data_IF_664647773585
#
_entry.id   IF_664647773585
#
_cell.length_a   1.000
_cell.length_b   1.000
_cell.length_c   1.000
_cell.angle_alpha   90.00
_cell.angle_beta   90.00
_cell.angle_gamma   90.00
#
_symmetry.space_group_name_H-M   'P 1'
#
loop_
_entity.id
_entity.type
_entity.pdbx_description
1 polymer ?
#
# COMPACT_ATOMS: atom_id res chain seq x y z
N UNK A 1 2.80 -5.22 8.14
CA UNK A 1 3.71 -6.17 8.06
C UNK A 1 3.04 -7.21 6.90
N UNK A 2 4.41 -6.95 6.19
CA UNK A 2 4.00 -8.22 5.17
C UNK A 2 3.66 -9.21 5.16
N UNK A 3 2.35 -9.95 3.98
CA UNK A 3 2.69 -11.41 4.74
C UNK A 3 4.12 -12.48 5.13
N UNK A 4 4.66 -12.11 3.77
CA UNK A 4 5.97 -12.75 4.24
C UNK A 4 6.91 -12.23 4.75
N UNK A 5 6.96 -11.17 5.61
CA UNK A 5 7.63 -10.56 6.45
C UNK A 5 7.20 -11.85 8.29
N UNK A 6 5.91 -12.05 7.79
CA UNK A 6 4.77 -12.69 8.56
C UNK A 6 4.98 -14.22 8.52
N UNK A 7 5.17 -14.70 7.61
CA UNK A 7 5.93 -15.86 7.52
C UNK A 7 6.77 -16.79 7.80
N UNK A 8 8.33 -15.47 6.92
CA UNK A 8 9.43 -15.64 7.21
C UNK A 8 9.77 -15.59 8.93
N UNK A 9 9.23 -15.04 9.81
CA UNK A 9 9.26 -14.50 11.14
C UNK A 9 8.56 -16.35 12.03
N UNK A 10 7.87 -16.30 11.32
CA UNK A 10 7.34 -18.18 11.86
C UNK A 10 8.21 -19.20 11.67
N UNK A 11 8.85 -19.30 10.26
CA UNK A 11 9.69 -19.97 10.26
C UNK A 11 10.76 -20.11 10.88
N UNK A 12 11.52 -18.62 11.00
CA UNK A 12 12.76 -18.80 11.62
C UNK A 12 12.61 -19.19 13.56
N UNK A 13 11.31 -18.79 13.99
CA UNK A 13 10.77 -18.90 15.10
C UNK A 13 10.81 -20.65 14.73
N UNK A 14 10.13 -21.07 14.13
CA UNK A 14 9.86 -22.70 14.07
C UNK A 14 11.49 -23.22 13.80
N UNK A 15 12.10 -22.69 13.08
CA UNK A 15 13.59 -23.37 13.09
C UNK A 15 14.67 -23.04 14.04
N UNK A 16 14.30 -22.59 14.65
CA UNK A 16 15.71 -21.93 15.67
C UNK A 16 15.17 -22.90 16.90
N UNK A 17 13.72 -22.83 17.20
CA UNK A 17 13.03 -24.09 18.33
C UNK A 17 13.64 -25.72 17.91
N UNK A 18 13.73 -25.47 16.88
CA UNK A 18 13.39 -27.35 16.24
C UNK A 18 15.33 -27.75 16.48
N UNK A 19 16.04 -26.48 16.07
CA UNK A 19 17.23 -27.15 16.23
C UNK A 19 17.84 -26.80 17.67
N UNK A 20 17.67 -25.68 18.50
CA UNK A 20 17.55 -25.81 19.83
C UNK A 20 17.13 -26.95 20.51
N UNK A 21 15.95 -27.66 20.01
CA UNK A 21 15.53 -28.78 20.91
C UNK A 21 16.46 -29.93 20.13
N UNK A 22 16.67 -30.28 19.12
CA UNK A 22 17.74 -30.90 18.10
C UNK A 22 18.96 -30.85 19.07
N UNK A 23 19.71 -29.71 19.64
CA UNK A 23 20.73 -29.59 20.18
C UNK A 23 20.65 -30.04 21.50
N UNK A 24 20.02 -29.77 22.02
CA UNK A 24 19.32 -30.26 24.06
C UNK A 24 18.96 -31.60 23.52
N UNK A 25 18.47 -32.61 22.98
CA UNK A 25 18.18 -33.94 22.66
C UNK A 25 19.91 -34.50 22.40
N UNK A 26 20.39 -34.16 21.58
CA UNK A 26 22.25 -34.44 21.07
C UNK A 26 23.37 -34.35 22.30
N UNK A 27 23.00 -33.22 22.97
CA UNK A 27 23.55 -32.89 24.57
C UNK A 27 23.57 -34.10 25.20
N UNK A 28 22.03 -34.32 25.67
CA UNK A 28 21.78 -35.89 26.88
C UNK A 28 21.91 -36.92 25.80
N UNK A 29 21.26 -37.16 25.30
CA UNK A 29 21.53 -38.83 24.38
C UNK A 29 23.12 -39.11 24.13
N UNK A 30 24.20 -37.78 23.71
CA UNK A 30 25.50 -38.31 24.25
C UNK A 30 25.99 -38.01 25.34
N UNK A 31 25.58 -37.10 26.72
CA UNK A 31 25.93 -37.72 27.80
C UNK A 31 25.50 -38.78 28.49
N UNK A 32 24.27 -39.41 28.15
CA UNK A 32 24.02 -40.55 28.66
C UNK A 32 24.61 -42.06 27.50
N UNK A 33 25.21 -41.95 26.49
CA UNK A 33 25.91 -43.01 25.55
C UNK A 33 27.20 -43.06 26.08
N UNK A 34 28.47 -42.01 26.91
CA UNK A 34 29.60 -41.58 27.66
C UNK A 34 29.13 -42.60 28.57
N UNK A 35 28.47 -42.40 30.07
CA UNK A 35 28.14 -42.45 31.00
C UNK A 35 27.84 -44.96 30.56
N UNK A 36 27.15 -44.67 29.62
CA UNK A 36 27.02 -46.41 29.25
C UNK A 36 28.45 -46.71 29.26
N UNK A 37 29.09 -46.20 28.01
CA UNK A 37 30.44 -47.18 27.74
C UNK A 37 31.34 -46.89 28.89
N UNK A 38 31.58 -45.85 29.87
CA UNK A 38 31.81 -45.82 30.84
C UNK A 38 31.87 -47.47 32.35
N UNK A 39 30.33 -47.28 32.31
CA UNK A 39 29.54 -48.59 32.95
C UNK A 39 30.12 -50.03 32.32
N UNK A 40 30.23 -50.24 31.12
CA UNK A 40 30.65 -50.95 30.56
C UNK A 40 31.93 -51.90 31.06
N UNK A 41 32.92 -50.44 30.44
CA UNK A 41 34.66 -50.35 31.06
C UNK A 41 34.58 -51.31 32.56
N UNK A 42 33.87 -50.58 33.36
CA UNK A 42 33.60 -50.87 34.85
C UNK A 42 33.56 -51.93 34.76
N UNK A 43 32.19 -52.75 34.72
CA UNK A 43 31.68 -53.71 34.59
C UNK A 43 32.73 -55.06 33.74
N UNK A 44 33.34 -54.97 32.98
CA UNK A 44 34.49 -55.52 32.27
C UNK A 44 35.40 -55.86 33.02
N UNK A 45 36.05 -54.43 33.93
CA UNK A 45 36.99 -54.57 34.67
C UNK A 45 36.97 -55.74 36.36
N UNK A 46 35.41 -55.22 36.35
CA UNK A 46 35.07 -56.04 37.47
C UNK A 46 34.89 -57.80 37.21
N UNK A 47 34.51 -58.15 35.95
CA UNK A 47 35.02 -59.24 36.02
C UNK A 47 36.18 -60.21 35.55
N UNK A 48 36.98 -59.45 35.14
CA UNK A 48 38.05 -59.84 35.31
C UNK A 48 39.02 -59.69 36.49
N UNK A 49 38.99 -59.19 37.58
CA UNK A 49 39.10 -59.01 38.97
C UNK A 49 38.28 -60.25 39.63
N UNK A 50 37.06 -60.54 39.32
CA UNK A 50 36.59 -61.76 39.71
C UNK A 50 37.10 -62.90 39.74
N UNK A 51 37.50 -63.27 37.82
CA UNK A 51 38.36 -64.22 37.49
C UNK A 51 39.63 -64.43 38.20
N UNK A 52 40.35 -63.43 38.33
CA UNK A 52 41.71 -63.47 38.76
C UNK A 52 41.45 -64.01 40.42
N UNK A 53 40.54 -63.22 41.33
CA UNK A 53 40.40 -63.82 42.60
C UNK A 53 40.03 -65.10 42.39
N UNK A 54 39.64 -65.69 41.87
CA UNK A 54 39.16 -66.71 41.96
C UNK A 54 40.18 -67.90 41.89
N UNK A 55 41.28 -67.50 41.07
CA UNK A 55 42.37 -68.27 40.62
C UNK A 55 43.28 -67.96 41.89
N UNK A 56 42.98 -67.32 43.06
CA UNK A 56 44.03 -67.14 44.36
C UNK A 56 45.06 -65.88 44.51
N UNK A 57 45.26 -65.47 43.41
CA UNK A 57 46.35 -64.59 42.78
C UNK A 57 45.87 -63.34 43.89
N UNK A 58 46.74 -62.72 43.94
CA UNK A 58 46.72 -61.15 45.01
C UNK A 58 46.16 -60.32 43.24
N UNK A 59 45.67 -58.93 43.92
CA UNK A 59 44.92 -58.19 43.36
C UNK A 59 45.96 -57.17 42.97
N UNK A 60 45.80 -56.71 41.40
CA UNK A 60 46.87 -55.72 41.08
C UNK A 60 47.20 -54.76 41.77
N UNK A 61 48.06 -53.80 42.13
CA UNK A 61 48.01 -52.03 43.07
C UNK A 61 47.10 -51.39 42.33
N UNK A 62 47.45 -51.21 40.79
CA UNK A 62 46.87 -51.11 39.86
C UNK A 62 46.03 -51.23 38.99
N UNK A 63 45.10 -52.09 38.68
CA UNK A 63 44.94 -53.05 37.89
C UNK A 63 45.01 -52.18 36.14
N UNK A 64 44.85 -51.30 36.16
CA UNK A 64 44.36 -50.93 34.58
C UNK A 64 44.21 -49.08 34.69
N UNK A 65 43.44 -48.21 33.73
CA UNK A 65 43.22 -47.25 33.97
C UNK A 65 42.25 -46.61 34.58
N UNK A 66 42.37 -46.88 35.54
CA UNK A 66 41.23 -47.21 36.66
C UNK A 66 41.68 -46.87 38.11
N UNK A 67 41.14 -46.28 38.95
CA UNK A 67 41.89 -46.26 40.49
C UNK A 67 40.59 -47.34 41.00
N UNK A 68 41.92 -48.62 41.75
CA UNK A 68 41.06 -49.77 42.80
C UNK A 68 41.07 -49.27 44.07
N UNK A 69 40.53 -49.19 45.31
CA UNK A 69 40.07 -48.80 46.49
C UNK A 69 39.64 -49.98 47.22
N UNK A 70 40.27 -50.80 48.19
CA UNK A 70 39.39 -52.12 48.90
C UNK A 70 39.49 -51.53 50.29
N UNK A 71 37.93 -51.33 50.47
CA UNK A 71 37.70 -50.85 52.15
C UNK A 71 36.82 -52.47 52.34
N UNK A 72 37.68 -52.76 54.12
CA UNK A 72 36.98 -53.60 54.87
C UNK A 72 35.98 -53.10 55.70
N UNK A 73 34.99 -52.18 55.60
CA UNK A 73 34.11 -51.76 55.93
C UNK A 73 33.36 -51.42 55.17
N UNK A 74 32.01 -51.84 55.36
CA UNK A 74 30.75 -51.66 54.19
C UNK A 74 30.80 -50.26 53.20
N UNK A 75 30.54 -50.73 51.80
CA UNK A 75 30.22 -49.48 50.82
C UNK A 75 29.44 -49.93 50.63
N UNK A 76 28.50 -48.80 50.31
CA UNK A 76 27.04 -48.71 49.28
C UNK A 76 27.36 -49.27 47.76
N UNK A 77 27.10 -50.32 47.04
CA UNK A 77 27.16 -51.50 46.18
C UNK A 77 26.38 -50.57 45.01
N UNK A 78 27.02 -51.13 43.94
CA UNK A 78 26.66 -50.45 42.85
C UNK A 78 27.29 -49.49 41.78
N UNK A 79 26.51 -48.67 41.04
CA UNK A 79 27.25 -47.40 40.23
C UNK A 79 26.66 -45.82 41.04
N UNK A 80 27.92 -45.09 41.03
CA UNK A 80 27.69 -44.07 41.85
C UNK A 80 28.62 -42.98 40.92
N UNK A 81 27.80 -41.43 40.66
CA UNK A 81 28.97 -40.57 40.43
C UNK A 81 29.73 -40.17 41.86
N UNK A 82 31.28 -40.03 41.58
CA UNK A 82 31.84 -39.02 42.67
C UNK A 82 33.10 -38.23 42.20
N UNK A 83 33.33 -36.95 42.91
CA UNK A 83 34.28 -36.03 42.57
C UNK A 83 35.46 -36.86 43.18
N UNK A 84 36.74 -36.46 42.42
CA UNK A 84 37.74 -36.72 42.56
C UNK A 84 39.27 -35.71 42.76
N UNK A 85 39.87 -35.21 43.50
CA UNK A 85 40.86 -33.97 43.14
C UNK A 85 41.83 -35.15 42.13
N UNK A 86 42.35 -34.29 40.99
CA UNK A 86 42.94 -34.92 40.19
C UNK A 86 44.26 -34.03 40.31
N UNK A 87 45.35 -34.85 41.34
CA UNK A 87 46.75 -34.49 41.72
C UNK A 87 48.06 -33.66 41.09
N UNK A 88 47.81 -33.68 39.73
CA UNK A 88 48.52 -32.91 38.86
C UNK A 88 47.70 -31.49 38.53
N UNK A 89 46.44 -31.64 38.46
CA UNK A 89 45.79 -30.30 37.78
C UNK A 89 45.27 -29.57 39.08
N UNK A 90 45.09 -30.02 40.27
CA UNK A 90 44.31 -29.25 41.57
C UNK A 90 42.94 -29.57 41.19
N UNK A 91 42.72 -29.91 40.41
CA UNK A 91 41.11 -29.73 40.05
C UNK A 91 40.07 -31.05 40.65
N UNK A 92 38.94 -30.92 40.71
CA UNK A 92 37.88 -32.03 41.14
C UNK A 92 37.42 -32.47 40.07
N UNK A 93 37.37 -33.94 39.57
CA UNK A 93 37.01 -34.26 38.24
C UNK A 93 35.96 -35.51 38.32
N UNK A 94 35.13 -35.24 38.13
CA UNK A 94 34.03 -36.21 38.23
C UNK A 94 34.35 -37.50 37.75
N UNK A 95 33.94 -38.87 38.23
CA UNK A 95 34.51 -39.75 38.19
C UNK A 95 33.21 -40.83 38.19
N UNK A 96 33.15 -42.18 37.49
CA UNK A 96 32.13 -42.73 37.71
C UNK A 96 32.82 -43.73 38.67
N UNK A 97 32.29 -44.59 39.46
CA UNK A 97 32.78 -45.56 40.58
C UNK A 97 31.78 -46.79 40.98
N UNK A 98 32.05 -48.21 40.53
CA UNK A 98 31.47 -49.44 40.80
C UNK A 98 31.98 -50.08 41.95
N UNK A 99 31.35 -50.46 42.77
CA UNK A 99 31.36 -50.95 44.16
C UNK A 99 30.75 -52.49 44.15
N UNK A 100 31.88 -53.39 44.32
CA UNK A 100 31.30 -54.93 44.48
C UNK A 100 32.11 -55.41 45.44
N UNK A 101 31.61 -56.68 45.88
CA UNK A 101 32.34 -57.48 46.62
C UNK A 101 33.01 -58.69 46.53
N UNK A 102 34.29 -58.83 46.91
CA UNK A 102 34.94 -60.09 46.22
C UNK A 102 35.34 -60.46 47.74
N UNK A 103 35.91 -61.59 47.56
CA UNK A 103 36.76 -62.03 48.69
C UNK A 103 38.42 -62.10 48.60
N UNK A 104 38.80 -61.53 49.28
CA UNK A 104 40.44 -61.08 49.26
C UNK A 104 41.21 -61.43 50.30
N UNK A 105 41.46 -62.80 50.39
CA UNK A 105 42.43 -63.55 51.02
C UNK A 105 41.47 -64.38 52.10
N UNK A 106 40.61 -64.57 51.85
CA UNK A 106 39.59 -64.98 52.71
C UNK A 106 38.23 -63.93 53.07
N UNK A 107 38.50 -63.05 53.48
CA UNK A 107 37.89 -62.11 54.15
C UNK A 107 36.69 -61.35 53.00
N UNK A 108 35.29 -61.16 53.02
CA UNK A 108 35.08 -60.47 52.50
C UNK A 108 35.39 -59.16 52.19
N UNK A 109 35.95 -58.28 50.87
CA UNK A 109 35.83 -56.91 51.23
C UNK A 109 34.95 -56.21 49.93
N UNK A 110 34.89 -54.85 50.42
CA UNK A 110 34.38 -54.20 49.25
C UNK A 110 35.39 -53.34 48.51
N UNK A 111 35.34 -53.81 47.15
CA UNK A 111 35.87 -53.27 45.99
C UNK A 111 35.61 -52.50 45.12
N UNK A 112 36.06 -51.17 44.80
CA UNK A 112 35.52 -49.81 44.06
C UNK A 112 36.33 -49.49 43.62
N UNK A 113 36.26 -49.84 42.16
CA UNK A 113 36.64 -49.28 40.80
C UNK A 113 36.28 -47.92 40.61
N UNK A 114 36.87 -47.55 39.89
CA UNK A 114 37.00 -45.65 39.45
C UNK A 114 37.46 -45.18 38.77
N UNK A 115 36.80 -44.53 37.52
CA UNK A 115 37.07 -44.56 36.40
C UNK A 115 36.41 -42.85 35.88
N UNK A 116 37.70 -42.21 35.22
CA UNK A 116 37.21 -40.73 35.23
C UNK A 116 36.22 -40.53 33.94
N UNK A 117 35.52 -39.83 34.01
CA UNK A 117 34.49 -38.95 33.44
C UNK A 117 35.45 -37.97 32.19
N UNK A 118 36.58 -37.41 32.68
CA UNK A 118 37.09 -36.48 32.38
C UNK A 118 38.38 -36.88 31.25
N UNK A 119 38.76 -38.12 31.11
CA UNK A 119 39.91 -38.53 30.20
C UNK A 119 39.41 -38.62 28.97
N UNK A 120 38.11 -38.74 28.31
CA UNK A 120 37.11 -39.31 27.76
C UNK A 120 36.57 -37.28 27.19
N UNK A 121 36.39 -36.53 27.80
CA UNK A 121 36.04 -34.96 27.95
C UNK A 121 36.60 -34.28 26.65
N UNK A 122 38.34 -34.48 26.72
CA UNK A 122 39.12 -34.33 25.72
C UNK A 122 38.44 -34.23 24.22
N UNK A 123 38.17 -35.58 23.87
CA UNK A 123 37.68 -36.10 22.88
C UNK A 123 36.08 -35.75 22.56
N UNK A 124 35.36 -35.69 23.34
CA UNK A 124 33.47 -35.65 23.71
C UNK A 124 33.58 -34.02 23.53
N UNK A 125 34.48 -33.19 24.17
CA UNK A 125 34.74 -31.55 24.02
C UNK A 125 34.82 -31.61 22.43
N UNK A 126 35.98 -32.15 21.59
CA UNK A 126 35.90 -32.00 20.27
C UNK A 126 34.91 -32.39 19.47
N UNK A 127 34.18 -33.78 19.70
CA UNK A 127 32.91 -34.10 19.17
C UNK A 127 31.28 -33.28 19.17
N UNK A 128 31.18 -32.56 20.50
CA UNK A 128 30.63 -31.96 20.52
C UNK A 128 30.19 -30.61 19.84
N UNK A 129 31.70 -30.02 19.98
CA UNK A 129 32.05 -28.82 19.06
C UNK A 129 31.70 -29.37 17.68
N UNK A 130 32.19 -30.35 17.14
CA UNK A 130 31.43 -30.62 15.71
C UNK A 130 30.96 -30.72 15.25
N UNK A 131 29.77 -31.15 16.41
CA UNK A 131 28.44 -31.48 16.12
C UNK A 131 27.64 -30.09 16.05
N UNK A 132 28.17 -28.88 17.55
CA UNK A 132 26.99 -27.94 17.29
C UNK A 132 27.78 -27.02 16.08
N UNK A 133 28.96 -26.52 15.94
CA UNK A 133 29.19 -26.17 14.44
C UNK A 133 28.51 -26.57 13.11
N UNK A 134 28.14 -27.61 13.09
CA UNK A 134 28.06 -28.62 11.98
C UNK A 134 26.27 -28.37 12.05
N UNK A 135 25.74 -27.94 13.81
CA UNK A 135 24.22 -27.54 13.75
C UNK A 135 24.16 -26.02 12.97
N UNK A 136 25.01 -25.00 13.81
CA UNK A 136 24.79 -24.16 13.19
C UNK A 136 25.09 -23.53 11.86
N UNK A 137 25.61 -24.70 11.26
CA UNK A 137 26.03 -24.20 9.54
C UNK A 137 25.42 -24.37 9.16
N UNK A 138 24.32 -25.66 9.59
CA UNK A 138 23.18 -26.35 9.21
C UNK A 138 21.83 -25.13 9.53
N UNK A 139 21.42 -24.68 9.98
CA UNK A 139 20.48 -23.51 10.43
C UNK A 139 20.84 -22.06 9.84
N UNK A 140 22.23 -21.68 10.12
CA UNK A 140 22.05 -20.49 8.98
C UNK A 140 21.85 -20.65 7.45
N UNK A 141 22.42 -21.83 7.06
CA UNK A 141 22.37 -22.46 5.61
C UNK A 141 20.70 -22.74 5.34
N UNK A 142 19.47 -23.03 6.08
CA UNK A 142 18.60 -23.11 6.27
C UNK A 142 17.70 -21.82 5.92
N UNK A 143 18.26 -20.81 7.59
CA UNK A 143 17.78 -19.32 6.98
C UNK A 143 18.51 -18.74 5.80
N UNK A 144 19.30 -19.15 5.32
CA UNK A 144 19.47 -18.03 3.96
C UNK A 144 19.24 -18.64 3.07
N UNK A 145 18.91 -19.68 2.66
CA UNK A 145 18.04 -20.52 1.68
C UNK A 145 16.79 -20.21 1.64
N UNK A 146 15.92 -20.12 2.74
CA UNK A 146 14.82 -19.37 2.91
C UNK A 146 14.71 -18.13 2.41
N UNK A 147 15.72 -17.35 3.21
CA UNK A 147 15.00 -15.63 2.38
C UNK A 147 15.69 -15.71 0.96
N UNK A 148 16.57 -16.26 0.41
CA UNK A 148 16.51 -16.42 -1.04
C UNK A 148 15.56 -16.50 -1.99
N UNK A 149 14.91 -18.30 -1.41
CA UNK A 149 13.44 -18.51 -1.85
C UNK A 149 12.46 -17.31 -2.02
N UNK A 150 12.44 -16.90 -0.79
CA UNK A 150 11.00 -15.87 -0.39
C UNK A 150 11.36 -14.86 -1.27
N UNK A 151 12.83 -14.45 -1.78
CA UNK A 151 13.00 -13.45 -2.25
C UNK A 151 12.52 -13.58 -3.98
N UNK A 152 12.45 -14.79 -4.60
CA UNK A 152 12.88 -14.70 -5.96
C UNK A 152 11.51 -15.90 -6.06
N UNK A 153 10.75 -16.37 -5.34
CA UNK A 153 9.73 -16.83 -5.48
C UNK A 153 8.42 -15.97 -5.78
N UNK A 154 8.62 -14.47 -5.03
CA UNK A 154 7.68 -13.82 -4.57
C UNK A 154 7.77 -12.41 -5.15
N UNK A 155 9.07 -12.43 -6.25
CA UNK A 155 9.12 -11.44 -7.01
C UNK A 155 8.17 -11.08 -7.88
N UNK A 156 7.50 -12.04 -8.64
CA UNK A 156 6.58 -11.94 -9.47
C UNK A 156 5.11 -11.31 -9.14
N UNK A 157 4.67 -11.42 -7.88
CA UNK A 157 3.58 -11.24 -6.83
C UNK A 157 4.11 -9.75 -6.90
N UNK A 158 5.01 -9.34 -6.57
CA UNK A 158 5.35 -7.76 -5.96
C UNK A 158 5.53 -7.04 -7.96
N UNK A 159 5.69 -7.53 -8.82
CA UNK A 159 5.38 -7.12 -9.68
C UNK A 159 4.43 -6.46 -10.23
N UNK A 160 2.98 -7.40 -10.08
CA UNK A 160 1.89 -7.39 -10.32
C UNK A 160 1.61 -6.51 -9.77
N UNK A 161 1.58 -6.98 -8.35
CA UNK A 161 1.11 -5.68 -7.56
C UNK A 161 1.63 -4.36 -7.39
N UNK A 162 2.56 -4.31 -7.94
CA UNK A 162 3.05 -3.01 -8.43
C UNK A 162 2.64 -2.27 -9.50
N UNK A 163 2.54 -3.03 -10.81
CA UNK A 163 1.61 -2.95 -11.56
C UNK A 163 -0.11 -2.15 -11.80
N UNK A 164 -0.77 -3.51 -10.33
CA UNK A 164 -1.96 -3.05 -10.10
C UNK A 164 -2.26 -1.68 -9.60
N UNK A 165 -0.89 -1.11 -9.16
CA UNK A 165 -1.19 -0.01 -7.92
C UNK A 165 -1.05 1.17 -8.54
N UNK A 166 -0.70 1.29 -9.85
CA UNK A 166 -0.44 2.27 -10.58
C UNK A 166 -1.12 2.45 -12.10
N UNK A 167 -2.25 1.19 -11.92
CA UNK A 167 -3.23 0.83 -12.98
C UNK A 167 -4.73 2.13 -13.15
N UNK A 168 -4.62 3.06 -14.02
CA UNK A 168 -5.87 3.89 -14.29
C UNK A 168 -6.59 3.37 -15.50
N UNK A 169 -7.60 2.64 -15.26
CA UNK A 169 -8.32 2.46 -16.73
C UNK A 169 -8.36 3.47 -17.61
N UNK A 170 -7.95 4.54 -17.38
CA UNK A 170 -7.87 5.82 -18.19
C UNK A 170 -6.75 5.55 -19.30
N UNK A 171 -5.63 5.01 -18.90
CA UNK A 171 -4.92 5.28 -19.95
C UNK A 171 -5.43 4.04 -20.89
N UNK A 172 -6.41 3.13 -20.99
CA UNK A 172 -6.81 2.54 -22.08
C UNK A 172 -6.04 1.07 -22.41
N UNK A 173 -5.14 1.06 -21.50
CA UNK A 173 -4.04 -0.30 -21.64
C UNK A 173 -4.74 -1.48 -20.98
N UNK A 174 -4.16 -1.97 -21.31
CA UNK A 174 -4.56 -3.66 -20.93
C UNK A 174 -2.86 -4.21 -19.87
N UNK A 175 -3.25 -4.25 -18.71
CA UNK A 175 -2.21 -4.94 -18.51
C UNK A 175 -1.72 -6.54 -18.88
N UNK A 176 -0.81 -6.41 -19.06
CA UNK A 176 -0.03 -7.59 -19.71
C UNK A 176 1.35 -8.19 -18.65
N UNK A 177 1.61 -9.34 -18.60
CA UNK A 177 2.44 -9.88 -17.85
C UNK A 177 3.63 -10.70 -18.23
N UNK A 178 4.69 -10.25 -17.94
CA UNK A 178 5.52 -10.83 -18.57
C UNK A 178 4.87 -13.08 -18.31
N UNK A 179 5.78 -14.12 -19.02
CA UNK A 179 5.18 -15.57 -18.74
C UNK A 179 6.16 -16.34 -16.89
N UNK A 180 5.56 -16.35 -16.53
CA UNK A 180 5.70 -16.82 -14.80
C UNK A 180 5.89 -18.30 -14.80
N UNK A 181 7.14 -18.63 -14.05
CA UNK A 181 7.62 -19.88 -14.19
C UNK A 181 6.61 -20.75 -13.36
N UNK A 182 5.80 -19.92 -12.30
CA UNK A 182 4.72 -20.48 -11.27
C UNK A 182 3.50 -20.64 -11.85
N UNK A 183 2.89 -21.49 -11.46
CA UNK A 183 1.55 -21.72 -12.20
C UNK A 183 0.45 -20.97 -11.42
N UNK A 184 0.31 -20.48 -10.43
CA UNK A 184 -0.38 -19.79 -9.34
C UNK A 184 -0.37 -18.09 -9.32
N UNK A 185 0.81 -17.91 -10.26
CA UNK A 185 1.14 -16.54 -10.52
C UNK A 185 0.72 -16.07 -11.70
N UNK A 186 0.93 -17.55 -12.74
CA UNK A 186 0.56 -17.70 -14.21
C UNK A 186 -1.23 -16.88 -14.05
N UNK A 187 -1.63 -18.31 -13.69
CA UNK A 187 -3.23 -17.77 -13.63
C UNK A 187 -3.61 -16.88 -13.05
N UNK A 188 -3.11 -16.20 -11.70
CA UNK A 188 -3.46 -14.79 -11.13
C UNK A 188 -3.40 -13.96 -12.08
N UNK A 189 -1.90 -13.34 -12.69
CA UNK A 189 -1.88 -12.57 -14.18
C UNK A 189 -3.04 -12.91 -15.27
N UNK A 190 -3.17 -13.92 -15.67
CA UNK A 190 -4.12 -13.87 -16.84
C UNK A 190 -5.53 -13.76 -16.30
N UNK A 191 -6.18 -13.92 -15.13
CA UNK A 191 -7.27 -13.58 -14.49
C UNK A 191 -7.56 -11.93 -14.37
N UNK A 192 -6.31 -11.42 -14.24
CA UNK A 192 -5.57 -9.77 -14.10
C UNK A 192 -6.16 -9.31 -15.63
N UNK A 193 -5.19 -10.06 -16.13
CA UNK A 193 -5.49 -9.35 -17.75
C UNK A 193 -6.54 -9.42 -18.26
N UNK A 194 -7.26 -10.70 -18.22
CA UNK A 194 -8.59 -11.04 -18.88
C UNK A 194 -9.44 -9.41 -17.72
N UNK A 195 -9.74 -9.44 -16.92
CA UNK A 195 -10.32 -8.40 -15.88
C UNK A 195 -10.29 -6.85 -16.45
N UNK A 196 -8.97 -6.92 -16.54
CA UNK A 196 -8.27 -5.52 -17.52
C UNK A 196 -8.86 -5.17 -18.82
N UNK A 197 -8.92 -6.25 -19.20
CA UNK A 197 -9.42 -6.16 -20.69
C UNK A 197 -10.79 -6.07 -20.79
N UNK A 198 -11.89 -6.67 -19.86
CA UNK A 198 -13.21 -6.25 -19.72
C UNK A 198 -13.06 -5.05 -19.20
N UNK A 199 -12.42 -4.48 -18.40
CA UNK A 199 -12.72 -3.21 -17.72
C UNK A 199 -12.25 -1.88 -19.00
N UNK A 200 -11.08 -1.85 -20.02
CA UNK A 200 -10.93 -1.16 -20.62
C UNK A 200 -12.02 -1.21 -22.05
N UNK A 201 -12.68 -2.82 -21.93
CA UNK A 201 -13.97 -2.72 -23.48
C UNK A 201 -15.50 -1.79 -22.65
N UNK A 202 -15.66 -2.12 -21.41
CA UNK A 202 -17.31 -1.57 -20.50
C UNK A 202 -16.74 0.04 -20.52
N UNK A 203 -15.44 0.75 -20.01
CA UNK A 203 -14.90 1.85 -20.25
C UNK A 203 -14.84 2.55 -21.57
N UNK A 204 -14.90 1.63 -22.64
CA UNK A 204 -14.70 2.61 -24.21
C UNK A 204 -16.26 2.51 -24.52
N UNK A 205 -16.80 1.30 -24.30
CA UNK A 205 -18.54 1.44 -24.47
C UNK A 205 -19.22 2.61 -23.63
N UNK A 206 -18.93 2.81 -22.42
CA UNK A 206 -19.88 3.80 -21.76
C UNK A 206 -19.59 5.36 -22.51
N UNK A 207 -18.07 5.55 -23.01
CA UNK A 207 -17.44 6.36 -23.84
C UNK A 207 -18.46 6.69 -24.83
N UNK A 208 -18.30 5.55 -25.26
CA UNK A 208 -18.52 5.96 -26.88
C UNK A 208 -20.31 6.04 -26.92
N UNK A 209 -20.96 5.46 -25.91
CA UNK A 209 -22.33 5.67 -25.67
C UNK A 209 -23.35 7.57 -25.30
N UNK A 210 -22.04 7.75 -24.32
CA UNK A 210 -22.22 8.77 -23.60
C UNK A 210 -21.57 9.86 -25.04
N UNK A 211 -20.70 9.86 -25.45
CA UNK A 211 -20.43 10.75 -26.82
C UNK A 211 -21.90 10.35 -27.71
N UNK A 212 -21.94 9.29 -28.44
CA UNK A 212 -23.26 9.39 -29.22
C UNK A 212 -24.61 9.76 -28.83
N UNK A 213 -24.81 9.53 -27.46
CA UNK A 213 -26.52 10.02 -26.82
C UNK A 213 -26.30 11.95 -27.02
N UNK A 214 -25.13 12.29 -26.40
CA UNK A 214 -24.94 13.59 -26.59
C UNK A 214 -25.11 14.32 -28.06
N UNK A 215 -24.48 14.02 -29.02
CA UNK A 215 -24.73 14.21 -30.17
C UNK A 215 -26.03 14.21 -30.65
N UNK A 216 -26.32 13.00 -30.74
CA UNK A 216 -27.76 12.45 -31.47
C UNK A 216 -29.09 13.58 -30.19
N UNK A 217 -28.61 13.83 -28.89
CA UNK A 217 -29.85 14.74 -28.51
C UNK A 217 -29.52 16.69 -28.89
N UNK A 218 -28.08 16.79 -28.90
CA UNK A 218 -28.02 17.88 -29.65
C UNK A 218 -28.76 18.30 -30.85
N UNK A 219 -29.04 17.17 -31.83
CA UNK A 219 -29.17 18.04 -32.95
C UNK A 219 -30.74 18.66 -32.96
N UNK A 220 -31.72 17.33 -32.33
CA UNK A 220 -33.33 17.36 -32.31
C UNK A 220 -33.60 18.95 -31.29
N UNK A 221 -32.83 19.18 -29.78
CA UNK A 221 -32.53 20.41 -29.79
C UNK A 221 -32.89 21.67 -30.88
N UNK A 222 -31.75 21.74 -31.19
CA UNK A 222 -31.40 22.89 -32.07
C UNK A 222 -32.20 22.88 -33.07
N UNK A 223 -33.56 22.18 -33.33
CA UNK A 223 -34.24 21.95 -34.54
C UNK A 223 -35.40 22.74 -33.52
N UNK A 224 -35.56 22.06 -32.45
CA UNK A 224 -36.84 22.31 -32.05
C UNK A 224 -36.74 24.29 -31.50
N UNK A 225 -35.01 24.59 -31.20
CA UNK A 225 -34.77 26.13 -30.84
C UNK A 225 -34.96 26.92 -32.16
N UNK A 226 -34.37 26.41 -33.40
CA UNK A 226 -34.92 26.89 -34.87
C UNK A 226 -36.13 27.13 -35.67
N UNK A 227 -37.21 26.07 -35.21
CA UNK A 227 -38.71 26.12 -34.89
C UNK A 227 -39.16 27.52 -34.47
N UNK A 228 -39.20 27.14 -32.87
CA UNK A 228 -39.19 28.12 -31.89
C UNK A 228 -39.08 29.52 -32.29
N UNK A 229 -37.66 29.68 -32.78
CA UNK A 229 -37.45 31.15 -33.20
C UNK A 229 -37.84 31.46 -34.70
N UNK A 230 -38.28 30.60 -35.67
CA UNK A 230 -38.98 31.10 -36.70
C UNK A 230 -40.36 31.57 -36.24
N UNK A 231 -41.36 30.23 -35.64
CA UNK A 231 -42.31 30.70 -34.91
C UNK A 231 -42.59 31.92 -34.18
N UNK A 232 -41.70 32.44 -33.50
CA UNK A 232 -41.55 33.91 -33.04
C UNK A 232 -41.61 34.91 -34.14
N UNK A 233 -40.75 34.70 -35.27
CA UNK A 233 -41.56 35.71 -36.50
C UNK A 233 -42.44 35.88 -37.18
N UNK A 234 -43.30 35.07 -37.00
CA UNK A 234 -44.87 34.96 -37.94
C UNK A 234 -45.42 35.65 -37.46
N UNK A 235 -46.38 36.25 -38.64
CA UNK A 235 -47.40 37.15 -38.17
C UNK A 235 -48.65 37.12 -37.27
N UNK A 236 -49.07 35.37 -37.12
CA UNK A 236 -49.72 35.28 -36.50
C UNK A 236 -49.54 35.40 -35.01
N UNK A 237 -48.12 35.88 -34.45
CA UNK A 237 -47.65 36.08 -32.70
C UNK A 237 -48.21 37.26 -32.23
N UNK A 238 -48.53 38.28 -33.19
CA UNK A 238 -49.57 39.16 -32.83
C UNK A 238 -50.45 39.17 -31.77
N UNK A 239 -50.68 37.36 -31.49
CA UNK A 239 -51.96 37.52 -30.29
C UNK A 239 -50.81 37.59 -28.98
N UNK A 240 -50.81 38.27 -28.09
CA UNK A 240 -49.87 38.69 -26.82
C UNK A 240 -49.81 36.96 -26.08
N UNK A 241 -50.95 36.14 -26.03
CA UNK A 241 -50.77 35.12 -25.19
C UNK A 241 -50.08 33.85 -25.95
N UNK A 242 -50.21 34.02 -27.21
CA UNK A 242 -49.67 33.13 -28.28
C UNK A 242 -48.18 33.00 -28.10
N UNK A 243 -47.86 34.05 -28.13
CA UNK A 243 -46.15 34.69 -28.18
C UNK A 243 -45.97 34.81 -26.79
N UNK A 244 -46.40 34.76 -25.77
CA UNK A 244 -45.79 34.45 -24.37
C UNK A 244 -45.68 32.66 -24.64
N UNK A 245 -46.32 31.77 -24.62
CA UNK A 245 -46.38 30.37 -24.73
C UNK A 245 -44.72 30.19 -25.47
N UNK A 246 -45.00 30.99 -26.70
CA UNK A 246 -44.14 30.45 -27.15
C UNK A 246 -42.28 30.94 -27.08
N UNK A 247 -42.64 32.00 -26.67
CA UNK A 247 -41.33 32.61 -26.01
C UNK A 247 -41.08 31.77 -24.50
N UNK A 248 -41.72 31.57 -23.67
CA UNK A 248 -41.30 30.37 -22.71
C UNK A 248 -41.10 29.19 -23.26
N UNK A 249 -41.39 28.65 -24.03
CA UNK A 249 -40.81 27.36 -24.81
C UNK A 249 -39.56 27.38 -25.28
N UNK A 250 -39.44 28.52 -25.54
CA UNK A 250 -37.68 29.13 -26.25
C UNK A 250 -37.02 28.92 -24.95
N UNK A 251 -37.37 29.61 -24.26
CA UNK A 251 -36.48 29.86 -23.09
C UNK A 251 -36.51 28.35 -22.48
N UNK A 252 -37.41 27.83 -22.07
CA UNK A 252 -37.09 26.37 -21.56
C UNK A 252 -36.37 25.04 -22.55
N UNK A 253 -36.05 25.37 -23.64
CA UNK A 253 -35.83 24.43 -24.39
C UNK A 253 -34.29 24.98 -24.58
N UNK A 254 -34.13 26.46 -24.59
CA UNK A 254 -32.63 27.05 -24.71
C UNK A 254 -32.06 26.94 -23.13
N UNK A 255 -32.66 27.20 -22.13
CA UNK A 255 -31.87 26.35 -20.66
C UNK A 255 -32.06 24.46 -20.69
N UNK A 256 -32.80 23.59 -21.49
CA UNK A 256 -32.23 22.56 -21.69
C UNK A 256 -31.50 21.96 -22.55
N UNK A 257 -31.06 22.96 -23.65
CA UNK A 257 -29.91 22.94 -24.46
C UNK A 257 -28.21 22.89 -23.52
N UNK A 258 -28.27 24.12 -22.62
CA UNK A 258 -27.40 25.05 -21.76
C UNK A 258 -26.74 23.30 -21.01
N UNK A 259 -28.23 23.11 -20.15
CA UNK A 259 -28.53 21.84 -19.40
C UNK A 259 -27.58 20.19 -19.99
N UNK A 260 -27.93 20.16 -20.96
CA UNK A 260 -27.43 19.21 -21.61
C UNK A 260 -25.49 19.34 -21.99
N UNK A 261 -25.08 19.93 -22.38
CA UNK A 261 -24.06 20.67 -22.87
C UNK A 261 -23.31 20.98 -21.61
N UNK A 262 -23.77 21.57 -20.28
CA UNK A 262 -23.06 21.14 -19.35
C UNK A 262 -22.69 19.57 -19.03
N UNK A 263 -24.00 18.74 -18.70
CA UNK A 263 -23.49 17.53 -18.39
C UNK A 263 -22.84 16.70 -19.38
N UNK A 264 -22.58 17.36 -20.62
CA UNK A 264 -21.70 16.74 -21.67
C UNK A 264 -20.49 16.74 -21.65
N UNK A 265 -20.38 18.32 -21.46
CA UNK A 265 -18.89 18.45 -21.02
C UNK A 265 -18.10 18.12 -19.62
N UNK A 266 -18.82 17.73 -18.72
CA UNK A 266 -18.49 17.14 -17.45
C UNK A 266 -18.31 16.04 -17.34
N UNK A 267 -19.18 14.99 -18.18
CA UNK A 267 -18.68 13.85 -18.65
C UNK A 267 -17.93 13.73 -19.62
N UNK A 268 -17.24 14.77 -20.04
CA UNK A 268 -16.16 14.70 -21.22
C UNK A 268 -15.08 14.48 -19.86
N UNK A 269 -15.11 15.88 -19.16
CA UNK A 269 -13.57 16.22 -18.45
C UNK A 269 -13.55 14.69 -17.58
N UNK A 270 -14.80 14.00 -17.16
CA UNK A 270 -14.38 12.76 -15.50
C UNK A 270 -14.20 11.73 -16.63
N UNK A 271 -14.25 11.64 -17.99
CA UNK A 271 -14.13 10.61 -18.67
C UNK A 271 -12.35 10.72 -19.35
N UNK A 272 -12.06 11.98 -19.35
CA UNK A 272 -11.33 12.24 -20.25
C UNK A 272 -11.04 12.18 -21.56
N UNK A 273 -12.15 12.66 -22.40
CA UNK A 273 -12.69 12.02 -23.76
C UNK A 273 -12.49 13.79 -24.33
N UNK A 274 -11.21 14.16 -24.75
CA UNK A 274 -10.95 15.45 -25.35
C UNK A 274 -9.63 14.71 -26.52
N UNK A 275 -10.39 15.06 -27.76
CA UNK A 275 -9.64 14.52 -29.38
C UNK A 275 -8.24 15.62 -28.97
N UNK A 276 -8.37 16.61 -28.91
CA UNK A 276 -6.92 17.74 -28.93
C UNK A 276 -6.10 17.79 -27.43
N UNK A 277 -4.90 17.62 -27.71
CA UNK A 277 -3.88 17.38 -26.56
C UNK A 277 -4.15 18.98 -25.84
N UNK A 278 -3.71 19.01 -24.67
CA UNK A 278 -3.75 20.60 -24.19
C UNK A 278 -2.12 21.21 -24.66
N UNK A 279 -2.58 22.91 -25.26
CA UNK A 279 -1.48 23.43 -26.10
C UNK A 279 -1.24 24.78 -25.35
N UNK A 280 0.02 24.97 -25.53
CA UNK A 280 0.11 26.59 -24.76
C UNK A 280 -1.16 27.73 -25.20
N UNK A 281 -1.48 28.50 -24.52
CA UNK A 281 -2.74 29.35 -24.47
C UNK A 281 -2.35 30.86 -24.04
N UNK A 282 -2.70 31.84 -24.30
CA UNK A 282 -2.65 33.28 -23.02
C UNK A 282 -3.90 33.15 -22.41
N UNK A 283 -4.04 33.01 -21.48
CA UNK A 283 -5.27 33.36 -20.47
C UNK A 283 -5.60 34.88 -20.58
N UNK A 284 -4.66 35.84 -20.98
CA UNK A 284 -4.72 37.23 -20.74
C UNK A 284 -5.66 37.81 -22.16
N UNK A 285 -5.21 36.57 -23.51
CA UNK A 285 -5.98 37.18 -23.98
C UNK A 285 -7.34 36.80 -24.63
N UNK A 286 -7.93 35.14 -24.03
CA UNK A 286 -9.03 34.90 -23.28
C UNK A 286 -9.80 35.77 -23.22
N UNK A 287 -9.02 36.44 -21.72
CA UNK A 287 -9.94 37.01 -21.12
C UNK A 287 -10.25 38.50 -21.35
N UNK A 288 -9.36 38.54 -22.58
CA UNK A 288 -10.01 39.95 -23.04
C UNK A 288 -10.87 39.67 -24.05
N UNK A 289 -10.73 38.63 -25.10
CA UNK A 289 -11.81 38.62 -25.64
C UNK A 289 -13.36 37.71 -25.35
N UNK A 290 -13.14 37.86 -24.10
CA UNK A 290 -14.51 37.40 -23.46
C UNK A 290 -15.08 38.21 -22.49
N UNK A 291 -14.55 39.41 -22.73
CA UNK A 291 -14.56 40.54 -21.62
C UNK A 291 -15.35 41.54 -22.80
N UNK A 292 -14.59 41.14 -23.98
CA UNK A 292 -15.40 42.59 -25.12
C UNK A 292 -16.74 41.26 -25.15
N UNK A 293 -16.99 40.21 -25.52
CA UNK A 293 -17.99 39.48 -25.65
C UNK A 293 -19.17 39.61 -24.58
N UNK A 294 -18.88 39.74 -23.74
CA UNK A 294 -19.92 39.98 -22.18
C UNK A 294 -20.19 41.59 -22.52
N UNK A 295 -19.48 42.70 -22.75
CA UNK A 295 -19.64 44.09 -22.88
C UNK A 295 -21.29 44.42 -22.70
N UNK A 296 -21.93 44.12 -23.88
CA UNK A 296 -23.17 44.71 -23.57
C UNK A 296 -24.31 44.24 -22.98
N UNK A 297 -23.70 42.75 -21.47
CA UNK A 297 -24.56 42.59 -20.99
C UNK A 297 -24.40 43.07 -19.51
N UNK A 298 -22.97 43.35 -19.22
CA UNK A 298 -22.35 44.16 -18.29
C UNK A 298 -23.10 45.55 -18.28
N UNK A 299 -23.18 46.41 -19.71
CA UNK A 299 -23.27 47.59 -19.71
C UNK A 299 -25.01 47.31 -19.40
N UNK A 300 -26.00 46.38 -20.17
CA UNK A 300 -27.49 46.63 -19.50
C UNK A 300 -27.36 46.02 -18.08
N UNK A 301 -26.41 46.24 -17.56
CA UNK A 301 -26.62 45.51 -15.69
C UNK A 301 -25.80 46.64 -14.88
N UNK A 302 -25.36 48.43 -16.07
CA UNK A 302 -24.87 49.21 -15.12
C UNK A 302 -23.70 48.54 -14.50
N UNK A 303 -22.55 47.63 -14.83
CA UNK A 303 -21.30 46.62 -14.12
C UNK A 303 -20.01 47.91 -14.97
N UNK A 304 -19.02 47.90 -14.08
CA UNK A 304 -18.37 48.33 -14.35
C UNK A 304 -16.77 47.02 -14.93
N UNK A 305 -16.40 46.96 -15.26
CA UNK A 305 -15.19 45.53 -15.81
C UNK A 305 -13.53 46.50 -15.23
N UNK A 306 -13.00 45.57 -14.34
CA UNK A 306 -11.67 45.87 -14.52
C UNK A 306 -10.86 44.80 -14.99
N UNK A 307 -9.79 44.86 -15.72
CA UNK A 307 -9.15 43.68 -16.24
C UNK A 307 -7.30 43.98 -15.65
N UNK A 308 -6.73 43.51 -14.86
CA UNK A 308 -6.01 43.54 -14.10
C UNK A 308 -5.01 42.12 -14.80
N UNK A 309 -4.20 42.41 -15.81
CA UNK A 309 -3.58 41.14 -16.25
C UNK A 309 -1.70 40.84 -15.99
N UNK A 310 -1.69 41.14 -14.81
CA UNK A 310 -0.21 41.19 -14.51
C UNK A 310 1.04 40.69 -15.00
N UNK A 311 0.83 39.01 -14.92
CA UNK A 311 1.40 38.11 -15.43
C UNK A 311 1.17 36.58 -15.76
N UNK A 312 1.18 36.11 -17.14
CA UNK A 312 1.10 34.46 -17.76
C UNK A 312 1.99 33.60 -16.71
N UNK A 313 0.75 32.28 -16.42
CA UNK A 313 1.32 31.26 -16.20
C UNK A 313 2.50 30.82 -16.78
N UNK A 314 3.60 30.46 -16.40
CA UNK A 314 4.43 29.88 -17.10
C UNK A 314 4.31 28.05 -17.26
N UNK A 315 4.30 28.24 -18.90
CA UNK A 315 4.24 26.47 -19.18
C UNK A 315 2.96 25.99 -18.95
N UNK A 316 1.88 26.47 -18.83
CA UNK A 316 0.49 26.29 -18.76
C UNK A 316 0.02 25.90 -20.02
N UNK A 317 -0.65 24.67 -19.66
CA UNK A 317 -1.21 23.95 -21.44
C UNK A 317 -2.61 23.67 -20.83
N UNK A 318 -3.71 24.24 -21.51
CA UNK A 318 -5.08 24.05 -21.61
C UNK A 318 -5.67 23.76 -22.81
N UNK A 319 -6.57 22.74 -22.30
CA UNK A 319 -7.72 22.42 -23.50
C UNK A 319 -8.30 24.07 -24.54
N UNK A 320 -8.31 24.41 -25.18
CA UNK A 320 -9.06 25.97 -25.48
C UNK A 320 -10.68 25.97 -25.30
N UNK A 321 -11.14 24.88 -25.09
CA UNK A 321 -12.26 25.08 -24.87
C UNK A 321 -12.96 24.88 -23.33
N UNK A 322 -12.05 24.12 -22.51
CA UNK A 322 -12.05 24.11 -20.95
C UNK A 322 -11.62 25.82 -20.57
N UNK A 323 -10.51 26.16 -21.36
CA UNK A 323 -10.42 27.20 -20.89
C UNK A 323 -11.00 28.73 -21.09
N UNK A 324 -11.83 28.37 -22.42
CA UNK A 324 -13.25 28.99 -22.41
C UNK A 324 -14.44 28.75 -21.65
N UNK A 325 -14.27 27.32 -21.25
CA UNK A 325 -15.62 27.38 -20.20
C UNK A 325 -15.23 27.89 -18.96
N UNK A 326 -13.92 27.68 -18.28
CA UNK A 326 -13.57 27.85 -17.25
C UNK A 326 -13.56 29.23 -17.18
N UNK A 327 -13.25 30.17 -17.95
CA UNK A 327 -13.54 31.88 -17.98
C UNK A 327 -14.89 31.93 -17.78
N UNK A 328 -15.37 31.59 -19.30
CA UNK A 328 -16.77 31.56 -19.05
C UNK A 328 -17.94 31.99 -18.10
N UNK A 329 -17.67 30.45 -16.94
CA UNK A 329 -18.21 30.19 -16.02
C UNK A 329 -18.22 31.35 -14.93
N UNK A 330 -16.66 31.65 -14.80
CA UNK A 330 -16.36 32.29 -13.87
C UNK A 330 -16.92 33.91 -13.87
N UNK A 331 -16.67 34.43 -15.28
CA UNK A 331 -17.34 35.88 -15.75
C UNK A 331 -18.69 35.71 -15.07
N UNK A 332 -19.11 35.00 -15.61
CA UNK A 332 -21.04 35.13 -16.03
C UNK A 332 -21.37 34.56 -14.03
N UNK A 333 -20.98 33.85 -13.58
CA UNK A 333 -21.18 34.19 -11.77
C UNK A 333 -21.12 35.72 -11.58
N UNK A 334 -19.54 36.10 -11.97
CA UNK A 334 -19.70 37.69 -11.36
C UNK A 334 -20.67 38.62 -11.41
N UNK A 335 -20.98 38.55 -12.88
CA UNK A 335 -21.93 39.55 -13.71
C UNK A 335 -23.14 39.30 -12.51
N UNK A 336 -23.65 38.03 -12.53
CA UNK A 336 -25.04 36.84 -12.59
C UNK A 336 -25.05 37.77 -11.04
N UNK A 337 -24.26 37.81 -10.35
CA UNK A 337 -24.48 37.25 -8.77
C UNK A 337 -23.91 38.80 -8.11
N UNK A 338 -23.77 39.95 -8.82
CA UNK A 338 -23.50 41.16 -8.51
C UNK A 338 -24.43 42.32 -7.97
N UNK A 339 -24.56 43.40 -7.44
CA UNK A 339 -25.26 43.98 -7.25
C UNK A 339 -25.20 45.30 -8.43
N UNK A 340 -26.58 45.98 -8.46
CA UNK A 340 -26.85 47.00 -9.02
C UNK A 340 -26.00 48.01 -9.09
N UNK A 341 -25.19 49.13 -10.31
CA UNK A 341 -23.62 49.15 -10.20
C UNK A 341 -22.77 49.07 -9.99
N UNK A 342 -22.58 47.84 -9.49
CA UNK A 342 -21.45 47.03 -9.10
C UNK A 342 -20.12 47.07 -10.26
N UNK A 343 -19.14 46.42 -9.39
CA UNK A 343 -18.04 45.76 -10.29
C UNK A 343 -17.79 44.83 -10.33
N UNK A 344 -17.00 43.95 -11.88
CA UNK A 344 -16.36 42.89 -11.86
C UNK A 344 -14.47 43.22 -12.18
N UNK A 345 -13.79 42.76 -10.91
CA UNK A 345 -12.41 42.59 -11.08
C UNK A 345 -11.89 41.27 -10.86
N UNK A 346 -11.23 41.50 -12.70
CA UNK A 346 -10.50 40.40 -12.78
C UNK A 346 -8.72 40.37 -12.86
N UNK A 347 -8.12 39.54 -11.63
CA UNK A 347 -6.90 39.68 -11.90
C UNK A 347 -6.11 38.29 -11.95
N UNK A 348 -5.32 38.37 -13.16
CA UNK A 348 -4.09 37.25 -13.67
C UNK A 348 -2.93 37.54 -13.57
N UNK A 349 -2.75 36.31 -12.41
CA UNK A 349 -0.80 36.29 -11.53
C UNK A 349 -0.31 35.04 -12.83
N UNK A 350 0.72 35.17 -12.25
CA UNK A 350 1.72 33.32 -12.27
C UNK A 350 0.95 32.56 -11.88
N UNK A 351 0.80 32.70 -10.55
CA UNK A 351 0.19 31.81 -10.15
C UNK A 351 -1.09 31.61 -9.74
N UNK A 352 -2.10 32.44 -10.24
CA UNK A 352 -3.46 32.06 -10.16
C UNK A 352 -4.16 33.32 -10.86
N UNK A 353 -5.61 33.13 -11.26
CA UNK A 353 -6.93 33.88 -11.99
C UNK A 353 -7.88 33.88 -10.65
N UNK A 354 -8.21 35.27 -10.44
CA UNK A 354 -8.63 35.90 -9.29
C UNK A 354 -10.02 36.63 -9.72
N UNK A 355 -11.58 36.10 -9.59
CA UNK A 355 -12.40 37.17 -10.06
C UNK A 355 -13.03 37.25 -8.95
N UNK A 356 -13.37 38.99 -8.90
CA UNK A 356 -14.17 39.77 -7.58
C UNK A 356 -15.14 40.38 -8.05
N UNK A 357 -16.20 40.41 -7.53
CA UNK A 357 -17.57 40.88 -7.86
C UNK A 357 -18.47 41.49 -5.89
N UNK A 358 -18.66 42.54 -6.12
CA UNK A 358 -19.72 43.31 -4.73
C UNK A 358 -21.25 42.05 -5.26
N UNK A 359 -21.55 41.93 -3.73
CA UNK A 359 -22.70 40.79 -3.64
C UNK A 359 -23.11 41.02 -2.57
N UNK A 360 -24.90 40.46 -2.36
CA UNK A 360 -25.33 40.05 -1.20
C UNK A 360 -24.59 39.03 -0.86
N UNK A 361 -24.49 38.97 1.02
CA UNK A 361 -23.90 37.81 1.57
C UNK A 361 -24.67 36.68 0.86
N UNK A 362 -23.86 35.60 0.56
CA UNK A 362 -24.47 34.02 0.80
C UNK A 362 -24.35 33.01 1.81
N UNK A 363 -25.55 32.85 2.04
CA UNK A 363 -26.10 32.07 3.19
C UNK A 363 -26.10 30.44 2.93
N UNK A 364 -24.50 29.60 3.62
CA UNK A 364 -24.52 28.45 3.45
C UNK A 364 -23.17 27.92 3.49
N UNK A 365 -22.78 26.33 3.58
CA UNK A 365 -21.51 26.43 3.73
C UNK A 365 -20.39 26.25 2.24
N UNK A 366 -19.41 27.47 1.91
CA UNK A 366 -18.80 27.57 0.49
C UNK A 366 -18.59 26.48 -0.01
N UNK A 367 -17.82 25.33 0.59
CA UNK A 367 -17.61 24.00 -0.03
C UNK A 367 -18.68 23.38 -0.64
N UNK A 368 -19.98 23.53 -0.54
CA UNK A 368 -21.19 22.74 -1.39
C UNK A 368 -21.27 23.96 -2.35
N UNK A 369 -20.94 25.12 -2.74
CA UNK A 369 -20.88 26.08 -3.66
C UNK A 369 -20.90 25.60 -5.10
N UNK A 370 -19.77 24.53 -5.06
CA UNK A 370 -19.21 23.58 -5.93
C UNK A 370 -20.00 22.37 -6.51
N UNK A 371 -20.79 21.85 -5.80
CA UNK A 371 -21.44 20.81 -5.97
C UNK A 371 -22.60 20.91 -7.16
N UNK A 372 -23.17 19.92 -7.83
CA UNK A 372 -24.00 20.16 -8.84
C UNK A 372 -25.50 20.18 -8.46
N UNK A 373 -25.79 20.96 -9.31
CA UNK A 373 -26.84 21.66 -9.24
C UNK A 373 -27.60 22.63 -7.86
N UNK A 374 -26.46 22.81 -7.00
CA UNK A 374 -26.91 23.83 -5.94
C UNK A 374 -27.32 25.24 -6.35
N UNK A 375 -28.54 25.46 -6.10
CA UNK A 375 -28.93 26.61 -6.60
C UNK A 375 -28.74 27.48 -4.93
N UNK A 376 -28.54 28.57 -4.71
CA UNK A 376 -28.16 29.98 -3.98
C UNK A 376 -29.43 30.75 -4.20
N UNK A 377 -30.37 30.93 -4.83
CA UNK A 377 -31.49 31.37 -5.56
C UNK A 377 -32.63 30.66 -5.93
N UNK A 378 -33.63 30.19 -5.44
CA UNK A 378 -34.88 29.69 -6.11
C UNK A 378 -34.88 30.45 -7.16
N UNK A 379 -34.99 31.78 -7.56
CA UNK A 379 -35.77 32.63 -8.67
C UNK A 379 -34.35 32.90 -10.30
N UNK A 380 -33.05 32.14 -9.53
CA UNK A 380 -32.18 31.68 -10.73
C UNK A 380 -32.70 30.80 -11.86
N UNK A 381 -32.79 31.13 -13.01
CA UNK A 381 -33.03 30.16 -14.47
C UNK A 381 -31.62 29.63 -14.34
N UNK A 382 -30.88 30.00 -13.97
CA UNK A 382 -29.17 29.06 -13.92
C UNK A 382 -29.33 27.89 -13.54
N UNK A 383 -29.06 26.48 -14.15
CA UNK A 383 -29.06 25.34 -13.19
C UNK A 383 -28.07 24.84 -12.51
N UNK A 384 -27.41 25.47 -11.83
CA UNK A 384 -26.03 25.47 -10.88
C UNK A 384 -25.27 24.47 -10.93
N UNK A 385 -24.62 24.40 -12.47
CA UNK A 385 -23.67 23.65 -12.80
C UNK A 385 -22.20 24.37 -13.00
N UNK A 386 -22.36 26.06 -12.92
CA UNK A 386 -21.62 26.65 -13.79
C UNK A 386 -19.98 26.18 -12.93
N UNK A 387 -20.12 26.56 -11.46
CA UNK A 387 -18.93 26.28 -10.67
C UNK A 387 -18.83 25.10 -10.10
N UNK A 388 -19.74 23.97 -10.60
CA UNK A 388 -19.29 22.46 -10.45
C UNK A 388 -18.47 21.77 -12.19
N UNK A 389 -18.74 22.60 -13.06
CA UNK A 389 -17.76 22.97 -14.45
C UNK A 389 -16.34 23.23 -13.71
N UNK A 390 -16.44 24.57 -13.12
CA UNK A 390 -14.83 25.07 -12.89
C UNK A 390 -14.47 24.16 -11.91
N UNK A 391 -15.00 23.59 -11.03
CA UNK A 391 -14.24 22.72 -10.10
C UNK A 391 -13.82 21.24 -10.87
N UNK A 392 -14.05 20.58 -11.40
CA UNK A 392 -14.42 19.82 -12.24
C UNK A 392 -13.04 19.40 -12.99
N UNK A 393 -12.92 20.95 -13.79
CA UNK A 393 -11.67 21.64 -14.69
C UNK A 393 -10.20 21.59 -13.88
N UNK A 394 -10.49 22.12 -12.73
CA UNK A 394 -9.66 22.38 -11.80
C UNK A 394 -8.76 21.17 -11.33
N UNK A 395 -9.89 19.94 -11.12
CA UNK A 395 -9.06 18.68 -10.97
C UNK A 395 -8.61 17.95 -11.82
N UNK A 396 -9.09 18.55 -13.16
CA UNK A 396 -8.68 17.70 -14.31
C UNK A 396 -6.80 18.13 -14.68
N UNK A 397 -6.93 19.73 -14.42
CA UNK A 397 -5.48 20.30 -14.50
C UNK A 397 -5.05 19.98 -13.23
N UNK A 398 -5.49 19.98 -11.77
CA UNK A 398 -4.45 20.29 -10.55
C UNK A 398 -4.90 21.52 -9.76
N UNK A 399 -5.26 22.36 -10.49
CA UNK A 399 -5.65 23.43 -10.10
C UNK A 399 -6.47 23.57 -8.88
N UNK A 400 -6.61 24.72 -7.26
CA UNK A 400 -7.04 24.51 -6.23
C UNK A 400 -7.91 25.61 -6.75
N UNK A 401 -9.36 25.56 -6.84
CA UNK A 401 -10.36 26.39 -6.47
C UNK A 401 -11.11 26.51 -5.55
N UNK A 402 -11.03 28.12 -5.03
CA UNK A 402 -11.39 28.58 -3.88
C UNK A 402 -12.62 29.38 -3.78
N UNK A 403 -13.12 29.85 -2.91
CA UNK A 403 -13.98 30.85 -2.94
C UNK A 403 -13.39 31.39 -1.26
N UNK A 404 -14.19 33.09 -1.18
CA UNK A 404 -13.63 34.08 -0.36
C UNK A 404 -14.81 34.90 -0.17
N UNK A 405 -15.12 35.51 0.90
CA UNK A 405 -16.44 36.10 0.78
C UNK A 405 -15.30 37.42 1.72
N UNK A 406 -15.67 38.62 1.77
CA UNK A 406 -15.39 39.76 2.62
C UNK A 406 -15.71 40.49 2.84
N UNK A 407 -16.43 40.12 4.09
CA UNK A 407 -18.07 40.61 5.04
C UNK A 407 -17.81 42.58 4.87
N UNK A 408 -16.74 42.93 5.17
CA UNK A 408 -16.56 44.57 5.28
C UNK A 408 -16.58 45.34 3.79
N UNK A 409 -16.32 44.63 2.91
CA UNK A 409 -16.48 44.78 1.55
C UNK A 409 -17.76 44.78 0.73
N UNK A 410 -17.99 43.28 1.40
CA UNK A 410 -19.54 42.96 0.79
C UNK A 410 -18.96 42.64 -0.94
N UNK A 411 -17.43 41.38 -1.03
CA UNK A 411 -16.89 41.25 -2.11
C UNK A 411 -16.83 39.87 -2.05
N UNK A 412 -17.30 38.81 -3.00
CA UNK A 412 -17.01 37.86 -3.60
C UNK A 412 -15.77 37.87 -4.08
N UNK A 413 -15.09 36.56 -4.34
CA UNK A 413 -13.43 36.19 -4.84
C UNK A 413 -13.55 34.81 -5.11
N UNK A 414 -13.59 34.42 -6.21
CA UNK A 414 -13.22 33.34 -6.66
C UNK A 414 -12.12 33.26 -7.13
N UNK A 415 -11.20 32.22 -6.52
CA UNK A 415 -10.07 31.97 -7.29
C UNK A 415 -9.28 30.72 -7.37
N UNK A 416 -8.76 30.63 -9.05
CA UNK A 416 -8.34 29.32 -9.54
C UNK A 416 -6.38 29.11 -9.09
N UNK A 417 -5.92 28.62 -8.46
CA UNK A 417 -4.62 28.46 -8.55
C UNK A 417 -3.94 27.61 -9.18
N UNK A 418 -2.78 27.65 -10.10
CA UNK A 418 -2.38 26.78 -11.24
C UNK A 418 -1.54 25.96 -10.68
#
# INVERSE_FOLDING_TARGET
MKLLTKTNRYYLVLTTALFALAGVGLYYGFYAALRQEVEEQLGNARLHLERRAATGAALPATPFEYQLSVSPRPQPLGYRDTLLLDPVEGEMVPHRQLTFRLPVQGRAAWVTLRKSLVETEDVLGVVLTVLLTVLAVLLLSVLLLNRWLAHHLWAPFRTTLAALRHYGVQEHRVLEFAPVSTDEFAELNEVITRFTRRLVADYEAVREFTANAAHETQTPLAIMQAQLEQLLQLPEMENPQLAGLVTELYQATRRLSRLHQALTLLSKIENRQFAAPPAPLSLAQLLRDKAEQLQPLLEARDLTLHLHLDAEPTGLRLHPGLADSLVHNLLQNAIKHNRSGGFVAVRLSSEALEISNPGPPVSGDPARFFERFQKHDAASASPGLGLSIVQQIGRYYGFRVSYIFEAAESVHTLRVAF
#
